data_IF_364522829960
#
_entry.id   IF_364522829960
#
_cell.length_a   1.000
_cell.length_b   1.000
_cell.length_c   1.000
_cell.angle_alpha   90.00
_cell.angle_beta   90.00
_cell.angle_gamma   90.00
#
_symmetry.space_group_name_H-M   'P 1'
#
loop_
_entity.id
_entity.type
_entity.pdbx_description
1 polymer ?
#
# COMPACT_ATOMS: atom_id res chain seq x y z
N UNK A 1 -8.96 7.52 14.18
CA UNK A 1 -9.87 6.44 13.38
C UNK A 1 -9.04 5.10 13.49
N UNK A 2 -10.00 4.03 13.80
CA UNK A 2 -9.48 2.68 13.69
C UNK A 2 -9.16 2.16 12.19
N UNK A 3 -8.21 1.12 11.69
CA UNK A 3 -8.35 1.10 10.43
C UNK A 3 -9.55 -0.20 10.65
N UNK A 4 -10.31 -0.46 9.30
CA UNK A 4 -11.23 -1.57 8.88
C UNK A 4 -10.67 -2.39 9.29
N UNK A 5 -11.87 -3.39 10.08
CA UNK A 5 -11.58 -4.98 10.48
C UNK A 5 -10.60 -5.66 9.12
N UNK A 6 -11.59 -5.81 7.95
CA UNK A 6 -11.45 -6.73 7.08
C UNK A 6 -9.79 -6.32 6.37
N UNK A 7 -9.53 -4.61 6.75
CA UNK A 7 -8.18 -4.05 6.04
C UNK A 7 -7.07 -5.01 7.27
N UNK A 8 -7.69 -4.95 8.94
CA UNK A 8 -6.32 -5.43 9.66
C UNK A 8 -5.73 -6.98 9.45
N UNK A 9 -7.24 -7.76 8.94
CA UNK A 9 -6.85 -9.12 8.66
C UNK A 9 -6.29 -9.23 7.77
N UNK A 10 -6.83 -8.79 6.81
CA UNK A 10 -5.44 -8.60 5.92
C UNK A 10 -4.10 -8.24 5.96
N UNK A 11 -3.63 -7.18 6.43
CA UNK A 11 -2.46 -7.12 6.96
C UNK A 11 -2.07 -8.28 7.70
N UNK A 12 -2.54 -8.76 8.80
CA UNK A 12 -2.14 -9.85 9.39
C UNK A 12 -1.85 -11.09 8.64
N UNK A 13 -2.70 -11.17 7.79
CA UNK A 13 -2.69 -12.60 7.06
C UNK A 13 -1.20 -12.24 6.38
N UNK A 14 -0.98 -11.23 5.66
CA UNK A 14 0.81 -11.24 5.12
C UNK A 14 1.46 -10.63 5.63
N UNK A 15 1.99 -10.20 6.80
CA UNK A 15 2.69 -9.85 7.68
C UNK A 15 3.27 -8.28 7.58
N UNK A 16 2.16 -7.69 7.17
CA UNK A 16 1.98 -6.41 6.59
C UNK A 16 2.77 -6.14 5.28
N UNK A 17 2.70 -7.04 4.58
CA UNK A 17 3.36 -6.92 3.21
C UNK A 17 5.13 -6.76 3.49
N UNK A 18 5.68 -7.30 4.28
CA UNK A 18 7.30 -7.24 4.42
C UNK A 18 8.03 -8.00 3.72
N UNK A 19 7.24 -9.26 3.33
CA UNK A 19 7.73 -9.98 2.65
C UNK A 19 7.36 -10.30 0.93
N UNK A 20 6.78 -9.14 0.34
CA UNK A 20 6.10 -8.77 -0.74
C UNK A 20 6.82 -8.52 -2.46
N UNK A 21 6.50 -8.22 -2.90
CA UNK A 21 7.07 -7.84 -4.20
C UNK A 21 6.08 -7.54 -4.72
N UNK A 22 6.31 -6.29 -5.42
CA UNK A 22 5.57 -5.25 -6.29
C UNK A 22 5.69 -5.71 -7.70
N UNK A 23 4.49 -6.30 -8.14
CA UNK A 23 4.32 -6.63 -9.55
C UNK A 23 3.89 -5.26 -10.53
N UNK A 24 3.03 -4.60 -9.82
CA UNK A 24 2.74 -3.78 -10.87
C UNK A 24 1.98 -2.04 -10.12
N UNK A 25 2.39 -1.39 -10.50
CA UNK A 25 1.54 0.11 -10.15
C UNK A 25 0.66 0.64 -11.71
N UNK A 26 -0.39 1.06 -11.22
CA UNK A 26 -1.51 1.65 -12.61
C UNK A 26 -1.92 2.98 -12.08
N UNK A 27 -1.87 3.90 -12.95
CA UNK A 27 -2.30 5.16 -12.14
C UNK A 27 -3.09 5.60 -13.28
N UNK A 28 -4.52 5.86 -13.14
CA UNK A 28 -5.37 6.20 -14.50
C UNK A 28 -6.46 7.31 -13.84
N UNK A 29 -6.17 8.24 -14.92
CA UNK A 29 -7.14 9.52 -14.99
C UNK A 29 -7.88 9.27 -15.76
N UNK A 30 -8.64 8.58 -16.94
CA UNK A 30 -9.23 8.45 -17.71
C UNK A 30 -10.57 9.26 -16.96
N UNK A 31 -11.12 10.15 -17.84
CA UNK A 31 -12.27 10.85 -17.15
C UNK A 31 -13.10 11.31 -15.70
N UNK A 32 -12.14 11.31 -14.86
CA UNK A 32 -12.02 11.44 -13.02
C UNK A 32 -11.67 12.87 -13.22
N UNK A 33 -12.00 13.80 -12.05
CA UNK A 33 -11.13 14.74 -11.47
C UNK A 33 -9.98 14.21 -10.72
N UNK A 34 -9.84 12.81 -10.25
CA UNK A 34 -8.50 12.42 -9.42
C UNK A 34 -8.48 10.97 -9.95
N UNK A 35 -6.89 10.80 -9.67
CA UNK A 35 -6.56 9.41 -10.26
C UNK A 35 -7.15 8.18 -9.16
N UNK A 36 -7.45 6.67 -10.03
CA UNK A 36 -7.16 6.06 -9.42
C UNK A 36 -6.13 5.02 -9.46
N UNK A 37 -5.61 4.43 -8.31
CA UNK A 37 -4.24 3.79 -8.40
C UNK A 37 -4.66 2.69 -7.95
N UNK A 38 -3.90 1.62 -8.71
CA UNK A 38 -3.85 0.32 -8.35
C UNK A 38 -1.95 -0.26 -8.49
N UNK A 39 -2.19 -0.83 -6.79
CA UNK A 39 -1.10 -1.88 -7.13
C UNK A 39 -1.38 -2.91 -6.75
N UNK A 40 -0.81 -3.56 -7.79
CA UNK A 40 -0.48 -5.55 -7.05
C UNK A 40 1.07 -6.02 -6.66
N UNK A 41 0.57 -6.49 -5.62
CA UNK A 41 1.79 -7.10 -4.91
C UNK A 41 1.26 -8.97 -5.09
N UNK A 42 3.25 -9.96 -4.71
CA UNK A 42 2.58 -11.14 -4.58
C UNK A 42 3.64 -11.21 -3.37
N UNK A 43 2.85 -12.01 -2.62
CA UNK A 43 3.00 -11.95 -0.87
C UNK A 43 3.00 -13.44 -0.57
N UNK A 44 3.49 -14.02 0.69
CA UNK A 44 3.51 -14.90 1.33
C UNK A 44 1.71 -15.29 2.10
N UNK A 45 1.26 -16.06 1.94
CA UNK A 45 -0.16 -16.18 2.60
C UNK A 45 0.03 -16.66 3.90
N UNK A 46 0.51 -16.48 5.23
CA UNK A 46 1.05 -17.37 6.43
C UNK A 46 -0.27 -17.81 7.16
N UNK A 47 -1.29 -17.22 6.66
CA UNK A 47 -2.81 -18.06 6.93
C UNK A 47 -3.14 -19.51 6.11
N UNK A 48 -2.76 -19.71 4.88
CA UNK A 48 -2.97 -21.35 4.02
C UNK A 48 -2.48 -21.74 4.97
N UNK A 49 -2.93 -23.30 4.76
CA UNK A 49 -2.44 -24.65 5.48
C UNK A 49 -1.26 -25.12 5.17
N UNK A 50 -1.11 -24.67 3.62
CA UNK A 50 0.39 -25.20 3.11
C UNK A 50 1.19 -23.53 2.95
N UNK A 51 2.56 -23.12 2.78
CA UNK A 51 3.02 -22.28 2.29
C UNK A 51 2.76 -21.92 1.26
N UNK A 52 1.94 -20.60 0.49
CA UNK A 52 1.69 -20.27 -0.76
C UNK A 52 1.59 -19.04 -1.21
N UNK A 53 1.75 -18.35 -2.14
CA UNK A 53 2.51 -17.09 -2.47
C UNK A 53 1.28 -16.46 -3.28
N UNK A 54 0.60 -15.47 -2.97
CA UNK A 54 -1.21 -14.92 -3.28
C UNK A 54 -0.84 -13.82 -4.15
N UNK A 55 -1.16 -13.06 -5.09
CA UNK A 55 -1.09 -11.65 -5.59
C UNK A 55 -2.54 -10.91 -4.75
N UNK A 56 -2.00 -9.93 -3.93
CA UNK A 56 -2.69 -9.10 -3.68
C UNK A 56 -2.92 -7.29 -4.10
N UNK A 57 -4.26 -7.49 -4.72
CA UNK A 57 -4.08 -5.96 -5.54
C UNK A 57 -5.05 -4.75 -4.09
N UNK A 58 -4.28 -3.98 -3.84
CA UNK A 58 -4.45 -2.28 -3.41
C UNK A 58 -5.04 -1.77 -4.47
N UNK A 59 -6.89 -1.61 -3.86
CA UNK A 59 -7.33 -0.38 -5.36
C UNK A 59 -7.45 1.07 -4.15
N UNK A 60 -7.18 2.04 -4.85
CA UNK A 60 -7.17 3.69 -3.96
C UNK A 60 -7.96 4.40 -4.70
N UNK A 61 -8.85 4.91 -4.52
CA UNK A 61 -10.15 5.50 -5.05
C UNK A 61 -9.54 6.64 -4.66
N UNK A 62 -10.37 8.14 -5.43
CA UNK A 62 -10.37 9.27 -5.13
C UNK A 62 -8.91 9.73 -4.45
N UNK A 63 -8.09 9.26 -4.89
CA UNK A 63 -6.37 9.54 -4.95
C UNK A 63 -6.18 11.28 -4.50
N UNK A 64 -5.87 12.00 -3.14
CA UNK A 64 -5.72 13.14 -3.19
C UNK A 64 -4.42 13.59 -3.34
N UNK A 65 -3.13 12.77 -2.84
CA UNK A 65 -1.73 12.80 -2.89
C UNK A 65 -1.23 11.69 -3.24
N UNK A 66 0.51 11.59 -3.98
CA UNK A 66 0.54 10.48 -3.31
C UNK A 66 2.19 10.58 -4.07
N UNK A 67 3.37 9.95 -3.65
CA UNK A 67 4.62 9.87 -3.80
C UNK A 67 5.16 8.74 -4.62
N UNK A 68 5.60 8.95 -5.72
CA UNK A 68 5.91 7.72 -6.42
C UNK A 68 7.29 8.14 -7.33
N UNK A 69 8.59 8.19 -6.69
CA UNK A 69 9.61 8.74 -7.25
C UNK A 69 10.91 7.95 -7.49
N UNK A 70 11.16 8.20 -8.68
CA UNK A 70 12.91 7.76 -9.08
C UNK A 70 13.77 8.33 -8.80
N UNK A 71 14.79 8.28 -8.13
CA UNK A 71 15.69 9.39 -7.84
C UNK A 71 16.60 9.26 -9.40
N UNK A 72 17.39 10.31 -9.75
CA UNK A 72 18.54 9.92 -10.66
C UNK A 72 19.50 9.61 -10.07
N UNK A 73 20.27 8.79 -11.02
CA UNK A 73 21.41 7.73 -10.36
C UNK A 73 21.37 7.08 -9.39
N UNK A 74 20.33 6.21 -9.23
CA UNK A 74 19.59 5.45 -8.05
C UNK A 74 19.23 4.11 -7.82
N UNK A 75 19.42 3.11 -8.09
CA UNK A 75 18.86 2.29 -8.08
C UNK A 75 17.82 1.71 -6.92
N UNK A 76 16.69 1.92 -6.97
CA UNK A 76 15.56 1.73 -5.97
C UNK A 76 14.86 0.14 -6.37
N UNK A 77 15.10 -0.46 -5.62
CA UNK A 77 13.92 -1.56 -5.63
C UNK A 77 12.60 -1.57 -5.22
N UNK A 78 11.82 -1.19 -6.01
CA UNK A 78 10.53 -1.27 -5.90
C UNK A 78 9.74 -2.05 -4.81
N UNK A 79 10.49 -2.45 -3.77
CA UNK A 79 9.89 -3.41 -2.77
C UNK A 79 9.43 -3.21 -2.00
N UNK A 80 8.12 -3.57 -1.42
CA UNK A 80 7.08 -2.91 -0.37
C UNK A 80 8.22 -3.55 1.07
N UNK A 81 8.73 -2.92 1.56
CA UNK A 81 9.19 -2.65 2.80
C UNK A 81 8.36 -2.79 4.05
N UNK A 82 6.97 -3.55 3.76
CA UNK A 82 5.78 -3.55 4.68
C UNK A 82 5.19 -2.54 4.22
N UNK A 83 3.94 -2.12 5.07
CA UNK A 83 3.21 -1.49 4.67
C UNK A 83 2.17 -0.98 6.21
N UNK A 84 2.37 0.32 6.21
CA UNK A 84 1.87 1.07 7.30
C UNK A 84 0.45 1.75 7.19
N UNK A 85 -0.64 1.74 7.33
CA UNK A 85 -1.74 2.63 7.21
C UNK A 85 -2.20 4.06 8.33
N UNK A 86 -2.18 4.74 7.83
CA UNK A 86 -2.52 5.90 8.50
C UNK A 86 -3.85 6.98 7.87
N UNK A 87 -4.87 7.00 9.20
CA UNK A 87 -6.21 7.63 8.92
C UNK A 87 -6.32 9.36 9.43
N UNK A 88 -6.65 10.36 8.01
CA UNK A 88 -6.18 11.54 8.89
C UNK A 88 -7.35 12.70 8.24
N UNK A 89 -8.14 13.34 8.74
CA UNK A 89 -9.36 13.64 7.76
C UNK A 89 -10.16 13.22 6.98
N UNK A 90 -10.50 12.12 6.70
CA UNK A 90 -11.21 10.97 5.75
C UNK A 90 -10.52 10.81 4.43
N UNK A 91 -8.81 10.76 4.72
CA UNK A 91 -8.03 10.32 3.47
C UNK A 91 -7.57 8.86 4.59
N UNK A 92 -7.08 8.13 3.94
CA UNK A 92 -6.55 6.47 4.68
C UNK A 92 -5.38 6.98 3.47
N UNK A 93 -4.49 7.33 4.02
CA UNK A 93 -2.60 6.87 3.59
C UNK A 93 -2.12 5.77 3.62
N UNK A 94 -1.28 5.23 2.74
CA UNK A 94 -0.28 4.09 3.13
C UNK A 94 0.64 4.25 2.19
N UNK A 95 1.81 3.68 3.06
CA UNK A 95 2.97 3.80 3.42
C UNK A 95 3.95 2.42 2.94
N UNK A 96 4.53 2.66 1.90
CA UNK A 96 4.92 1.34 1.43
C UNK A 96 6.33 1.37 1.83
N UNK A 97 6.96 1.67 2.98
CA UNK A 97 8.33 2.42 3.11
C UNK A 97 8.60 2.50 4.39
N UNK A 98 8.29 1.41 5.37
CA UNK A 98 7.88 1.34 6.75
C UNK A 98 8.66 0.29 7.54
N UNK A 99 9.77 -0.44 6.84
CA UNK A 99 10.53 -1.28 7.47
C UNK A 99 10.27 -1.89 8.75
N UNK A 100 9.13 -2.09 9.17
CA UNK A 100 8.06 -2.83 9.96
C UNK A 100 7.74 -2.17 10.83
N UNK A 101 7.70 -0.82 11.12
CA UNK A 101 7.45 0.25 11.92
C UNK A 101 5.66 0.44 11.37
N UNK A 102 4.65 -0.03 11.59
CA UNK A 102 3.47 -0.25 11.37
C UNK A 102 3.08 1.18 12.12
N UNK A 103 3.15 1.82 13.06
CA UNK A 103 2.99 2.91 13.40
C UNK A 103 3.62 4.31 13.07
N UNK A 104 2.78 5.26 12.19
CA UNK A 104 3.11 6.08 11.29
C UNK A 104 2.19 7.62 11.81
N UNK A 105 2.81 8.69 12.06
CA UNK A 105 2.15 9.76 11.29
C UNK A 105 1.47 10.09 10.48
N UNK A 106 0.86 11.35 9.72
CA UNK A 106 0.99 11.50 8.16
C UNK A 106 1.88 12.47 7.66
N UNK A 107 2.89 12.98 8.63
CA UNK A 107 4.13 13.55 8.68
C UNK A 107 4.89 12.87 8.00
N UNK A 108 5.30 11.59 9.07
CA UNK A 108 5.95 10.51 8.40
C UNK A 108 6.00 10.01 7.12
N UNK A 109 4.62 9.60 6.94
CA UNK A 109 4.09 9.25 5.52
C UNK A 109 4.79 9.78 4.62
N UNK A 110 4.34 10.93 4.30
CA UNK A 110 4.46 12.47 3.67
C UNK A 110 5.92 12.34 3.44
N UNK A 111 6.83 11.92 4.20
CA UNK A 111 8.29 11.78 4.06
C UNK A 111 9.32 10.84 3.76
N UNK A 112 8.03 9.50 3.59
CA UNK A 112 8.25 8.45 2.97
C UNK A 112 8.93 8.45 1.33
N UNK A 113 9.45 7.75 0.50
CA UNK A 113 9.78 7.57 -0.85
C UNK A 113 8.69 7.08 -1.82
N UNK A 114 7.93 6.39 -0.79
CA UNK A 114 6.67 5.80 -1.51
C UNK A 114 5.45 5.69 -0.71
N UNK A 115 4.57 6.68 -0.85
CA UNK A 115 3.12 6.54 -0.43
C UNK A 115 2.02 6.98 -1.11
N UNK A 116 0.52 6.71 -0.75
CA UNK A 116 -0.54 6.94 -1.44
C UNK A 116 -2.02 7.39 -0.44
N UNK A 117 -1.82 8.33 -0.39
CA UNK A 117 -3.38 9.21 0.14
C UNK A 117 -5.12 9.22 -0.56
N UNK A 118 -5.78 8.33 -0.33
CA UNK A 118 -6.61 8.13 -1.11
C UNK A 118 -8.07 8.26 -0.04
N UNK A 119 -9.20 8.53 -0.42
CA UNK A 119 -10.60 8.35 -0.27
C UNK A 119 -10.81 7.44 0.80
N UNK A 120 -10.56 6.26 -0.29
CA UNK A 120 -10.84 4.74 0.27
C UNK A 120 -9.75 4.08 -0.56
N UNK A 121 -9.53 3.13 0.44
CA UNK A 121 -8.30 1.91 -0.10
C UNK A 121 -8.82 0.52 0.35
N UNK A 122 -8.85 -0.45 -0.92
CA UNK A 122 -9.67 -1.93 -0.88
C UNK A 122 -8.54 -2.61 -1.10
N UNK A 123 -8.25 -3.44 -0.31
CA UNK A 123 -7.44 -4.97 -0.61
C UNK A 123 -8.41 -5.80 -1.19
N UNK A 124 -7.78 -6.64 -1.99
CA UNK A 124 -8.19 -8.04 -2.79
C UNK A 124 -7.27 -7.99 -2.91
N UNK A 125 -7.51 -9.89 -2.29
CA UNK A 125 -6.54 -11.30 -2.60
C UNK A 125 -7.14 -12.16 -3.58
N UNK A 126 -6.33 -11.89 -4.88
CA UNK A 126 -6.43 -12.95 -6.12
C UNK A 126 -6.33 -14.01 -6.32
#
# INVERSE_FOLDING_TARGET
>A
MLIPSSTSDVLRRFDHFNDSLLGAISVDYAERALPHIQITLTCQDDDADEPTWRSCRIDFHNVREFKIEQRTNSTQSVISFGIAITIESGITFVDFDCLGDTERTVEQVRSSEFYIGAERVDFIVL
#
